data_IF_695060402289
#
_entry.id   IF_695060402289
#
_cell.length_a   1.000
_cell.length_b   1.000
_cell.length_c   1.000
_cell.angle_alpha   90.00
_cell.angle_beta   90.00
_cell.angle_gamma   90.00
#
_symmetry.space_group_name_H-M   'P 1'
#
loop_
_entity.id
_entity.type
_entity.pdbx_description
1 polymer ?
#
# COMPACT_ATOMS: atom_id res chain seq x y z
N UNK A 1 -0.51 -9.84 -15.41
CA UNK A 1 -1.38 -8.99 -14.89
C UNK A 1 -1.46 -8.42 -13.61
N UNK A 2 -1.35 -8.58 -12.79
CA UNK A 2 -1.30 -8.20 -11.24
C UNK A 2 -0.16 -6.66 -11.33
N UNK A 3 0.68 -6.90 -11.81
CA UNK A 3 1.76 -5.62 -11.67
C UNK A 3 1.42 -4.49 -12.50
N UNK A 4 0.77 -4.70 -13.83
CA UNK A 4 0.15 -3.38 -14.82
C UNK A 4 -0.89 -3.06 -14.33
N UNK A 5 -1.69 -3.67 -13.54
CA UNK A 5 -3.20 -3.14 -12.39
C UNK A 5 -2.39 -2.33 -11.26
N UNK A 6 -1.53 -2.85 -10.16
CA UNK A 6 -0.85 -1.84 -9.59
C UNK A 6 0.19 -0.38 -9.88
N UNK A 7 0.40 -0.94 -11.20
CA UNK A 7 1.21 0.41 -11.24
C UNK A 7 -0.07 1.19 -11.80
N UNK A 8 -1.12 0.66 -12.50
CA UNK A 8 -2.00 1.54 -12.96
C UNK A 8 -2.28 2.34 -11.76
N UNK A 9 -3.26 1.59 -10.78
CA UNK A 9 -3.27 2.21 -9.59
C UNK A 9 -2.47 3.64 -9.11
N UNK A 10 -1.42 3.19 -8.97
CA UNK A 10 0.17 4.12 -8.29
C UNK A 10 0.54 5.30 -9.25
N UNK A 11 0.15 5.15 -10.42
CA UNK A 11 0.32 6.48 -11.61
C UNK A 11 -1.18 7.39 -11.44
N UNK A 12 -2.51 6.59 -11.39
CA UNK A 12 -3.65 7.75 -11.33
C UNK A 12 -3.48 7.68 -9.70
N UNK A 13 -2.73 7.26 -8.54
CA UNK A 13 -2.57 7.84 -7.17
C UNK A 13 -1.72 9.19 -7.06
N UNK A 14 -0.61 8.86 -7.95
CA UNK A 14 0.88 9.87 -8.28
C UNK A 14 -0.20 11.41 -9.31
N UNK A 15 -0.44 10.57 -10.15
CA UNK A 15 -1.40 12.35 -10.71
C UNK A 15 -1.95 13.01 -9.67
N UNK A 16 -3.20 12.05 -9.04
CA UNK A 16 -4.34 12.67 -8.53
C UNK A 16 -3.41 13.70 -7.11
N UNK A 17 -2.31 12.84 -6.47
CA UNK A 17 -1.90 13.68 -5.49
C UNK A 17 -0.92 15.25 -6.05
N UNK A 18 -0.49 14.81 -7.19
CA UNK A 18 0.19 16.05 -8.07
C UNK A 18 -0.28 16.98 -8.63
N UNK A 19 -1.61 16.81 -9.09
CA UNK A 19 -2.20 17.79 -10.09
C UNK A 19 -3.68 18.00 -9.34
N UNK A 20 -4.25 17.40 -8.22
CA UNK A 20 -5.47 18.08 -8.07
C UNK A 20 -5.70 19.15 -7.02
N UNK A 21 -4.53 19.75 -6.40
CA UNK A 21 -4.67 20.99 -6.08
C UNK A 21 -4.41 21.87 -7.10
N UNK A 22 -3.69 21.90 -8.37
CA UNK A 22 -3.99 23.20 -9.38
C UNK A 22 -5.21 22.54 -10.31
N UNK A 23 -5.63 21.62 -10.13
CA UNK A 23 -7.37 21.58 -10.83
C UNK A 23 -8.01 22.35 -10.49
N UNK A 24 -7.85 22.43 -9.32
CA UNK A 24 -8.72 23.33 -8.36
C UNK A 24 -8.69 24.93 -8.58
N UNK A 25 -6.88 25.20 -8.61
CA UNK A 25 -6.57 26.59 -9.02
C UNK A 25 -6.92 26.88 -10.77
N UNK A 26 -7.34 26.17 -11.63
CA UNK A 26 -7.16 26.31 -13.34
C UNK A 26 -8.33 26.37 -12.79
N UNK A 27 -9.59 25.71 -12.42
CA UNK A 27 -11.15 25.39 -12.97
C UNK A 27 -11.43 26.47 -12.20
N UNK A 28 -10.71 27.42 -11.09
CA UNK A 28 -11.55 28.76 -10.38
C UNK A 28 -12.46 27.73 -9.44
N UNK A 29 -12.63 26.79 -9.44
CA UNK A 29 -13.49 26.02 -8.14
C UNK A 29 -12.82 25.76 -7.08
N UNK A 30 -11.73 25.88 -7.14
CA UNK A 30 -10.70 25.27 -5.97
C UNK A 30 -11.11 24.03 -5.95
N UNK A 31 -11.39 23.31 -4.82
CA UNK A 31 -11.77 21.83 -4.25
C UNK A 31 -12.93 21.03 -5.16
N UNK A 32 -13.69 21.44 -5.26
CA UNK A 32 -14.98 21.26 -6.28
C UNK A 32 -14.70 20.99 -7.79
N UNK A 33 -13.54 21.77 -8.68
CA UNK A 33 -13.44 21.82 -9.81
C UNK A 33 -11.84 20.82 -9.92
N UNK A 34 -11.34 20.44 -8.32
CA UNK A 34 -10.66 18.71 -8.67
C UNK A 34 -11.32 18.05 -8.36
N UNK A 35 -12.44 17.93 -7.76
CA UNK A 35 -13.45 16.21 -7.82
C UNK A 35 -14.22 16.45 -9.02
N UNK A 36 -14.59 17.88 -9.59
CA UNK A 36 -15.20 17.54 -10.86
C UNK A 36 -14.28 16.45 -11.92
N UNK A 37 -12.63 16.87 -11.66
CA UNK A 37 -11.72 16.47 -13.31
C UNK A 37 -12.39 14.65 -12.82
N UNK A 38 -11.97 14.97 -11.43
CA UNK A 38 -12.10 13.00 -11.16
C UNK A 38 -13.33 12.22 -11.63
N UNK A 39 -14.14 13.34 -11.59
CA UNK A 39 -15.55 12.19 -11.53
C UNK A 39 -15.83 11.95 -12.97
N UNK A 40 -15.48 13.25 -14.12
CA UNK A 40 -15.41 12.47 -15.55
C UNK A 40 -14.08 11.57 -15.56
N UNK A 41 -13.32 11.63 -14.92
CA UNK A 41 -12.99 10.15 -15.76
C UNK A 41 -13.19 8.97 -15.04
N UNK A 42 -14.14 9.07 -13.69
CA UNK A 42 -14.90 7.78 -13.36
C UNK A 42 -16.05 7.66 -13.99
N UNK A 43 -16.75 8.55 -15.01
CA UNK A 43 -17.69 8.50 -15.62
C UNK A 43 -17.21 7.61 -16.98
N UNK A 44 -16.28 8.35 -17.52
CA UNK A 44 -15.66 7.32 -18.98
C UNK A 44 -15.02 5.93 -18.48
N UNK A 45 -15.07 5.61 -17.19
CA UNK A 45 -14.45 4.64 -16.98
C UNK A 45 -15.50 3.36 -17.08
N UNK A 46 -17.12 4.36 -16.29
CA UNK A 46 -17.97 3.50 -16.14
C UNK A 46 -18.57 3.30 -17.60
N UNK A 47 -18.64 4.23 -18.37
CA UNK A 47 -18.97 4.19 -19.84
C UNK A 47 -18.32 3.03 -20.72
N UNK A 48 -16.93 3.14 -20.62
CA UNK A 48 -15.93 2.19 -20.91
C UNK A 48 -16.43 0.63 -20.54
N UNK A 49 -16.73 0.36 -19.12
CA UNK A 49 -17.40 -0.84 -18.37
C UNK A 49 -18.58 -1.45 -19.07
N UNK A 50 -19.63 -0.59 -19.02
CA UNK A 50 -20.94 -0.67 -19.42
C UNK A 50 -20.82 -1.34 -20.93
N UNK A 51 -20.10 -0.32 -22.02
CA UNK A 51 -20.20 -0.83 -23.25
C UNK A 51 -19.31 -2.20 -23.66
N UNK A 52 -18.25 -2.44 -22.86
CA UNK A 52 -17.67 -3.72 -22.62
C UNK A 52 -18.42 -4.68 -22.40
N UNK A 53 -18.94 -4.60 -21.38
CA UNK A 53 -20.43 -5.44 -20.68
C UNK A 53 -21.94 -5.88 -22.09
N UNK A 54 -21.72 -5.12 -22.57
CA UNK A 54 -23.03 -4.97 -23.50
C UNK A 54 -22.32 -5.76 -24.74
N UNK A 55 -21.03 -5.48 -25.15
CA UNK A 55 -20.68 -6.26 -26.36
C UNK A 55 -20.03 -7.62 -25.84
N UNK A 56 -19.92 -8.17 -24.46
CA UNK A 56 -19.53 -9.42 -24.74
C UNK A 56 -20.87 -10.25 -24.99
N UNK A 57 -20.68 -10.97 -25.97
CA UNK A 57 -21.65 -12.03 -26.18
C UNK A 57 -21.31 -13.52 -25.16
N UNK A 58 -22.54 -13.35 -23.99
CA UNK A 58 -22.47 -14.19 -23.07
C UNK A 58 -21.56 -15.58 -23.45
N UNK A 59 -20.41 -15.23 -22.65
CA UNK A 59 -19.38 -16.07 -22.61
C UNK A 59 -19.89 -17.32 -21.84
N UNK A 60 -20.80 -18.58 -21.87
CA UNK A 60 -21.09 -19.79 -21.40
C UNK A 60 -20.43 -19.76 -20.05
N UNK A 61 -20.60 -19.36 -19.09
CA UNK A 61 -20.19 -19.66 -17.72
C UNK A 61 -19.70 -21.44 -17.73
N UNK A 62 -18.40 -21.59 -18.32
CA UNK A 62 -17.74 -22.68 -18.17
C UNK A 62 -17.84 -22.90 -16.40
N UNK A 63 -19.14 -23.23 -15.53
CA UNK A 63 -19.41 -23.49 -14.25
C UNK A 63 -18.23 -24.24 -14.29
N UNK A 64 -17.08 -24.11 -13.69
CA UNK A 64 -16.02 -24.73 -13.41
C UNK A 64 -16.90 -24.50 -12.08
N UNK A 65 -17.30 -26.15 -11.36
CA UNK A 65 -17.65 -26.20 -10.04
C UNK A 65 -16.88 -26.36 -9.18
N UNK A 66 -15.77 -25.23 -8.90
CA UNK A 66 -15.13 -24.76 -8.12
C UNK A 66 -15.98 -25.00 -6.66
N UNK A 67 -15.63 -26.37 -5.69
CA UNK A 67 -15.94 -26.39 -4.39
C UNK A 67 -14.76 -25.42 -3.59
N UNK A 68 -15.20 -23.82 -3.57
CA UNK A 68 -14.41 -22.60 -2.88
C UNK A 68 -14.92 -23.32 -0.82
N UNK A 69 -16.03 -24.49 -0.93
CA UNK A 69 -16.66 -24.54 0.25
C UNK A 69 -15.89 -25.26 1.24
N UNK A 70 -14.74 -25.89 0.67
CA UNK A 70 -13.70 -26.89 1.80
C UNK A 70 -12.49 -25.76 2.32
N UNK A 71 -11.93 -25.60 3.32
CA UNK A 71 -11.49 -25.17 4.19
C UNK A 71 -10.88 -23.78 4.31
N UNK A 72 -12.16 -22.88 4.35
CA UNK A 72 -11.19 -21.47 4.91
C UNK A 72 -10.66 -21.26 6.54
N UNK A 73 -11.69 -22.48 7.38
CA UNK A 73 -11.16 -22.43 8.53
C UNK A 73 -10.09 -22.82 8.92
N UNK A 74 -9.55 -23.43 8.30
CA UNK A 74 -7.90 -24.12 8.02
C UNK A 74 -6.96 -22.93 7.87
N UNK A 75 -7.14 -21.43 6.97
CA UNK A 75 -6.24 -20.91 6.88
C UNK A 75 -6.23 -20.03 8.36
N UNK A 76 -7.37 -19.97 8.50
CA UNK A 76 -7.48 -19.08 9.67
C UNK A 76 -6.58 -19.49 11.31
N UNK A 77 -6.34 -20.98 10.96
CA UNK A 77 -5.84 -21.25 12.31
C UNK A 77 -4.32 -21.23 11.86
N UNK A 78 -3.77 -21.15 10.68
CA UNK A 78 -2.54 -20.73 10.31
C UNK A 78 -1.73 -20.05 10.85
N UNK A 79 -0.43 -19.62 11.63
CA UNK A 79 0.10 -18.90 12.20
C UNK A 79 0.92 -18.25 10.84
N UNK A 80 1.35 -18.65 9.90
CA UNK A 80 1.74 -18.23 8.66
C UNK A 80 1.10 -17.42 7.66
N UNK A 81 -0.24 -17.72 7.69
CA UNK A 81 -1.23 -16.75 6.82
C UNK A 81 -1.85 -15.68 7.91
N UNK A 82 -1.41 -15.53 9.59
CA UNK A 82 -1.19 -14.17 10.38
C UNK A 82 -0.79 -13.46 9.87
N UNK A 83 0.82 -13.73 10.14
CA UNK A 83 1.92 -13.26 9.45
C UNK A 83 1.98 -12.69 8.63
N UNK A 84 1.30 -13.12 7.23
CA UNK A 84 1.43 -12.36 6.02
C UNK A 84 0.59 -11.55 6.27
N UNK A 85 -0.97 -11.75 7.33
CA UNK A 85 -2.04 -10.57 7.25
C UNK A 85 -1.44 -9.53 7.73
N UNK A 86 -0.86 -9.84 8.53
CA UNK A 86 0.09 -8.85 9.71
C UNK A 86 0.87 -7.60 9.04
N UNK A 87 1.90 -8.26 7.86
CA UNK A 87 2.81 -7.80 7.29
C UNK A 87 1.77 -6.51 5.94
N UNK A 88 0.90 -7.78 5.67
CA UNK A 88 0.10 -6.58 4.65
C UNK A 88 -0.33 -5.40 5.40
N UNK A 89 -1.34 -5.54 6.47
CA UNK A 89 -1.84 -5.02 7.11
C UNK A 89 -1.25 -3.48 7.58
N UNK A 90 0.16 -3.90 8.42
CA UNK A 90 1.14 -2.89 9.28
C UNK A 90 1.42 -2.20 7.80
N UNK A 91 2.00 -2.92 6.62
CA UNK A 91 2.58 -2.05 6.03
C UNK A 91 1.51 -0.56 5.31
N UNK A 92 0.07 -1.61 4.48
CA UNK A 92 -0.84 -0.53 4.53
C UNK A 92 -0.76 0.54 5.53
N UNK A 93 -1.06 0.18 6.74
CA UNK A 93 -0.96 1.62 7.80
C UNK A 93 -0.43 2.14 8.08
N UNK A 94 0.89 2.15 7.92
CA UNK A 94 2.19 2.90 7.73
C UNK A 94 1.84 3.77 6.25
N UNK A 95 1.74 3.24 5.66
CA UNK A 95 1.13 4.03 4.24
C UNK A 95 0.37 5.02 4.13
N UNK A 96 -0.89 4.39 4.66
CA UNK A 96 -1.78 5.12 4.09
C UNK A 96 -1.81 6.42 5.94
N UNK A 97 -1.64 6.17 6.57
CA UNK A 97 -1.19 7.08 7.88
C UNK A 97 -0.08 8.61 7.24
N UNK A 98 0.47 7.82 6.81
CA UNK A 98 1.66 9.23 5.94
C UNK A 98 0.89 9.66 4.58
N UNK A 99 0.35 8.86 4.07
CA UNK A 99 -0.33 9.68 2.86
C UNK A 99 -1.55 10.78 3.24
N UNK A 100 -2.34 9.94 4.52
CA UNK A 100 -3.09 11.38 4.74
C UNK A 100 -2.86 12.51 5.83
N UNK A 101 -1.23 12.07 6.60
CA UNK A 101 -1.34 13.47 6.98
C UNK A 101 -0.12 14.20 7.17
N UNK A 102 0.84 13.66 5.73
CA UNK A 102 2.17 14.07 5.16
C UNK A 102 2.30 15.69 4.88
N UNK A 103 1.41 15.98 4.26
CA UNK A 103 0.72 17.41 3.31
C UNK A 103 0.58 17.69 4.84
N UNK A 104 -0.07 17.81 5.72
CA UNK A 104 -0.13 18.41 7.06
C UNK A 104 1.01 18.69 7.71
N UNK A 105 2.01 17.84 8.02
CA UNK A 105 3.13 17.36 8.57
C UNK A 105 4.16 18.52 7.70
N UNK A 106 3.96 18.72 6.38
CA UNK A 106 4.97 19.27 5.72
C UNK A 106 4.85 21.04 5.75
N UNK A 107 3.48 21.07 6.03
CA UNK A 107 2.91 22.45 6.23
C UNK A 107 3.34 22.89 7.56
N UNK A 108 2.93 22.50 8.66
CA UNK A 108 3.36 22.15 9.73
C UNK A 108 5.40 22.73 10.11
N UNK A 109 5.95 21.89 9.56
CA UNK A 109 7.01 22.24 8.92
C UNK A 109 7.63 23.09 8.14
N UNK A 110 6.81 24.37 7.47
CA UNK A 110 6.78 25.36 6.94
C UNK A 110 7.03 24.96 5.23
N UNK A 111 6.38 24.03 4.81
CA UNK A 111 6.17 23.85 3.24
C UNK A 111 4.61 24.49 2.73
N UNK A 112 5.12 25.19 1.70
CA UNK A 112 3.73 25.70 1.19
C UNK A 112 3.06 24.82 0.66
N UNK A 113 1.46 24.83 1.22
CA UNK A 113 0.91 23.55 1.03
C UNK A 113 0.57 23.35 -0.64
N UNK A 114 0.80 24.17 -1.32
CA UNK A 114 0.88 23.69 -2.97
C UNK A 114 1.65 23.06 -3.33
N UNK A 115 2.68 22.97 -2.44
CA UNK A 115 4.15 22.11 -3.04
C UNK A 115 4.10 20.70 -2.52
N UNK A 116 3.22 20.30 -0.98
CA UNK A 116 3.25 19.05 -0.92
C UNK A 116 2.75 18.11 -1.74
N UNK A 117 1.66 18.31 -2.54
CA UNK A 117 1.14 17.18 -3.46
C UNK A 117 2.13 16.93 -4.58
N UNK A 118 3.26 17.40 -4.55
CA UNK A 118 4.38 17.03 -5.72
C UNK A 118 5.63 15.94 -4.59
N UNK A 119 5.38 16.38 -3.40
CA UNK A 119 6.01 15.36 -2.72
C UNK A 119 5.44 14.37 -2.30
N UNK A 120 4.31 14.22 -2.77
CA UNK A 120 3.18 12.39 -2.46
C UNK A 120 3.59 12.50 -3.74
N UNK A 121 3.63 12.78 -4.87
CA UNK A 121 3.76 12.34 -6.39
C UNK A 121 5.06 11.73 -6.50
N UNK A 122 5.78 12.32 -5.91
CA UNK A 122 7.52 11.90 -5.75
C UNK A 122 7.65 10.46 -5.83
N UNK A 123 7.03 10.33 -3.70
CA UNK A 123 6.82 8.77 -3.07
C UNK A 123 6.40 7.81 -4.20
N UNK A 124 5.18 8.61 -4.79
CA UNK A 124 4.34 7.14 -5.43
C UNK A 124 5.05 6.49 -7.23
N UNK A 125 5.53 8.12 -7.48
CA UNK A 125 6.92 7.65 -8.96
C UNK A 125 7.89 6.44 -8.54
N UNK A 126 8.21 6.90 -7.32
CA UNK A 126 9.00 6.19 -6.51
C UNK A 126 9.12 4.91 -6.37
N UNK A 127 7.71 4.62 -6.10
CA UNK A 127 7.42 3.04 -5.92
C UNK A 127 7.46 2.49 -6.77
N UNK A 128 7.12 2.77 -8.55
CA UNK A 128 6.40 1.86 -9.42
C UNK A 128 8.11 1.05 -10.33
N UNK A 129 9.01 1.14 -9.70
CA UNK A 129 10.23 0.51 -10.59
C UNK A 129 10.28 -0.33 -9.37
N UNK A 130 10.45 -0.54 -8.36
CA UNK A 130 10.63 -1.49 -7.37
C UNK A 130 9.40 -2.66 -7.42
N UNK A 131 8.20 -1.96 -7.36
CA UNK A 131 7.54 -2.78 -7.39
C UNK A 131 7.37 -3.87 -9.12
N UNK A 132 7.75 -3.43 -9.58
CA UNK A 132 8.34 -4.10 -10.96
C UNK A 132 9.37 -5.09 -10.73
N UNK A 133 10.26 -4.55 -10.18
CA UNK A 133 11.63 -5.25 -9.99
C UNK A 133 11.72 -6.48 -8.72
N UNK A 134 10.97 -5.98 -7.77
CA UNK A 134 11.16 -6.33 -6.74
C UNK A 134 10.72 -7.97 -6.33
N UNK A 135 9.74 -8.14 -7.08
CA UNK A 135 8.98 -9.38 -7.14
C UNK A 135 10.20 -10.30 -7.44
N UNK A 136 10.56 -9.53 -9.01
CA UNK A 136 11.43 -10.39 -9.43
C UNK A 136 13.19 -11.05 -8.87
N UNK A 137 13.12 -10.19 -8.07
CA UNK A 137 14.41 -10.45 -7.36
C UNK A 137 13.47 -11.11 -5.94
N UNK A 138 12.74 -10.94 -5.35
CA UNK A 138 12.14 -11.88 -4.05
C UNK A 138 12.35 -13.39 -4.69
N UNK A 139 11.47 -13.83 -5.98
CA UNK A 139 11.20 -14.98 -6.50
C UNK A 139 12.84 -15.46 -6.96
N UNK A 140 14.32 -15.45 -6.78
CA UNK A 140 15.39 -15.54 -6.95
C UNK A 140 15.74 -16.31 -6.03
N UNK A 141 14.98 -15.47 -4.43
CA UNK A 141 15.76 -15.59 -3.58
C UNK A 141 14.78 -17.08 -2.20
N UNK A 142 15.78 -17.54 -1.87
CA UNK A 142 15.42 -18.74 -1.40
C UNK A 142 14.47 -18.56 -0.46
N UNK A 143 14.58 -17.23 0.56
CA UNK A 143 13.79 -16.95 1.53
C UNK A 143 13.92 -15.51 1.26
N UNK A 144 12.87 -14.38 1.86
CA UNK A 144 12.72 -13.04 1.72
C UNK A 144 12.85 -12.37 2.81
N UNK A 145 13.20 -13.02 3.94
CA UNK A 145 14.18 -12.34 5.31
C UNK A 145 14.64 -10.88 4.44
N UNK A 146 15.48 -10.91 4.06
CA UNK A 146 16.39 -10.01 3.46
C UNK A 146 15.44 -8.90 3.26
N UNK A 147 14.62 -9.39 2.04
CA UNK A 147 13.61 -8.24 1.62
C UNK A 147 12.56 -7.64 2.60
N UNK A 148 12.35 -8.20 3.45
CA UNK A 148 11.75 -7.54 4.87
C UNK A 148 12.35 -6.30 5.89
N UNK A 149 13.84 -7.11 5.56
CA UNK A 149 14.60 -6.29 6.26
C UNK A 149 15.16 -4.63 5.79
N UNK A 150 15.47 -5.06 4.60
CA UNK A 150 15.20 -3.70 3.69
C UNK A 150 14.24 -2.88 3.85
N UNK A 151 12.76 -3.52 3.73
CA UNK A 151 11.45 -3.06 3.55
C UNK A 151 11.63 -2.04 4.82
N UNK A 152 11.75 -2.32 6.10
CA UNK A 152 11.64 -1.92 7.18
C UNK A 152 12.64 -0.91 7.95
N UNK A 153 13.67 -0.87 6.89
CA UNK A 153 15.02 0.18 7.35
C UNK A 153 14.95 0.72 6.77
N UNK A 154 14.54 0.73 5.59
CA UNK A 154 13.72 1.66 4.33
C UNK A 154 13.04 2.81 5.00
N UNK A 155 11.80 2.30 5.07
CA UNK A 155 10.70 2.47 6.09
C UNK A 155 11.15 3.89 7.19
N UNK A 156 12.19 3.16 8.36
CA UNK A 156 12.30 3.58 9.37
C UNK A 156 13.66 4.85 9.50
N UNK A 157 14.16 4.70 8.45
CA UNK A 157 15.16 5.72 7.95
C UNK A 157 14.30 7.04 7.20
N UNK A 158 13.31 6.54 6.55
CA UNK A 158 12.52 7.26 6.04
C UNK A 158 12.05 8.38 7.24
N UNK A 159 10.95 7.55 7.93
CA UNK A 159 10.39 8.28 8.83
C UNK A 159 11.63 8.89 9.83
N UNK A 160 12.65 8.50 9.92
CA UNK A 160 13.56 9.10 11.16
C UNK A 160 14.44 10.49 10.17
N UNK A 161 14.21 11.04 8.81
CA UNK A 161 14.41 12.05 8.02
C UNK A 161 13.91 12.75 7.98
N UNK A 162 12.21 12.66 7.90
CA UNK A 162 11.46 13.16 7.84
C UNK A 162 11.37 14.13 9.34
N UNK A 163 11.36 13.53 10.24
CA UNK A 163 11.38 13.60 12.29
C UNK A 163 12.35 14.42 12.43
N UNK A 164 13.42 14.07 12.33
CA UNK A 164 14.97 14.99 12.47
C UNK A 164 15.17 16.16 11.53
N UNK A 165 15.21 15.92 10.13
CA UNK A 165 15.90 16.93 9.22
C UNK A 165 14.51 17.60 8.52
N UNK A 166 13.44 17.50 9.30
CA UNK A 166 12.01 17.78 8.39
C UNK A 166 12.46 18.23 6.89
N UNK A 167 12.53 19.82 6.40
CA UNK A 167 12.50 19.99 4.88
C UNK A 167 13.73 19.64 4.62
N UNK A 168 14.81 19.59 5.23
CA UNK A 168 16.09 19.52 4.73
C UNK A 168 16.21 18.20 4.14
N UNK A 169 15.97 17.41 4.64
CA UNK A 169 15.62 15.88 3.60
C UNK A 169 15.06 15.36 3.31
N UNK A 170 13.80 15.82 2.38
CA UNK A 170 12.16 15.74 2.55
C UNK A 170 12.55 15.07 1.34
N UNK A 171 13.11 14.98 0.05
CA UNK A 171 13.16 14.59 -1.39
C UNK A 171 13.82 12.99 -0.94
N UNK A 172 15.05 13.13 0.04
CA UNK A 172 15.76 11.67 -0.17
C UNK A 172 14.59 10.94 1.25
N UNK A 173 13.85 11.55 2.09
CA UNK A 173 12.99 10.74 2.98
C UNK A 173 11.79 10.05 2.01
N UNK A 174 11.62 11.19 1.01
CA UNK A 174 10.20 10.93 0.05
C UNK A 174 10.74 9.42 -1.31
N UNK A 175 11.76 9.64 -1.41
CA UNK A 175 12.54 7.95 -2.73
C UNK A 175 12.37 7.38 -1.79
N UNK A 176 12.83 7.32 -0.39
CA UNK A 176 13.54 6.25 0.62
C UNK A 176 11.74 5.41 0.62
N UNK A 177 11.06 6.22 0.88
CA UNK A 177 9.77 5.85 1.24
C UNK A 177 8.74 4.89 0.17
N UNK A 178 9.31 5.89 -1.22
CA UNK A 178 8.56 5.55 -2.22
C UNK A 178 8.85 3.53 -2.41
N UNK A 179 9.99 3.54 -2.23
CA UNK A 179 10.62 2.48 -2.79
C UNK A 179 10.41 1.85 -1.62
N UNK A 180 10.62 1.62 -0.63
CA UNK A 180 10.11 0.83 0.47
C UNK A 180 8.77 0.34 0.85
N UNK A 181 8.02 1.10 0.49
CA UNK A 181 6.75 0.99 0.32
C UNK A 181 5.69 0.30 -0.62
N UNK A 182 6.64 0.41 -1.94
CA UNK A 182 6.62 -0.31 -3.47
C UNK A 182 7.52 -1.38 -3.43
N UNK A 183 8.20 -1.81 -2.25
CA UNK A 183 8.72 -3.17 -2.06
C UNK A 183 8.00 -4.20 -1.20
N UNK A 184 7.50 -3.13 -0.22
CA UNK A 184 6.47 -4.20 0.70
C UNK A 184 5.68 -4.34 0.03
N UNK A 185 4.50 -3.55 -0.73
CA UNK A 185 3.53 -3.73 -0.81
C UNK A 185 3.51 -4.99 -1.87
N UNK A 186 4.67 -5.13 -3.21
CA UNK A 186 4.82 -6.18 -3.73
C UNK A 186 5.15 -7.20 -3.58
N UNK A 187 5.84 -7.31 -2.20
CA UNK A 187 6.45 -8.45 -1.49
C UNK A 187 5.00 -9.52 -0.57
N UNK A 188 3.86 -8.49 0.13
CA UNK A 188 2.70 -8.59 0.74
C UNK A 188 2.12 -9.77 -0.70
N UNK A 189 2.42 -8.95 -2.05
CA UNK A 189 0.87 -9.74 -2.92
C UNK A 189 1.95 -11.61 -2.97
N UNK A 190 3.19 -11.14 -3.36
CA UNK A 190 4.10 -12.23 -3.92
C UNK A 190 3.72 -12.96 -2.25
N UNK A 191 3.66 -13.02 -0.84
CA UNK A 191 3.76 -14.19 -0.33
C UNK A 191 2.40 -14.73 -0.39
N UNK A 192 1.06 -14.49 -0.97
CA UNK A 192 0.28 -14.87 -1.45
C UNK A 192 0.15 -16.49 -2.18
N UNK A 193 1.16 -16.50 -3.23
CA UNK A 193 1.72 -17.10 -4.03
C UNK A 193 2.67 -18.19 -3.48
N UNK A 194 3.75 -17.49 -2.70
CA UNK A 194 5.01 -17.80 -3.00
C UNK A 194 4.70 -18.86 -1.21
N UNK A 195 3.34 -18.82 -0.98
CA UNK A 195 2.97 -19.59 0.75
C UNK A 195 2.31 -20.29 0.89
N UNK A 196 1.59 -20.57 -0.96
CA UNK A 196 0.45 -20.98 -1.25
C UNK A 196 1.10 -22.98 -1.75
N UNK A 197 0.20 -23.95 -1.23
CA UNK A 197 0.47 -24.91 -2.44
C UNK A 197 -0.13 -25.23 -3.91
N UNK A 198 -0.80 -24.05 -3.74
CA UNK A 198 -2.40 -24.26 -5.08
C UNK A 198 -2.77 -22.74 -5.06
N UNK A 199 -3.27 -22.62 -6.35
CA UNK A 199 -3.88 -21.48 -6.91
C UNK A 199 -5.16 -21.22 -5.86
N UNK A 200 -5.50 -22.66 -5.43
CA UNK A 200 -7.03 -21.93 -4.29
C UNK A 200 -6.79 -21.68 -3.32
N UNK A 201 -5.38 -22.10 -2.58
CA UNK A 201 -4.91 -21.56 -1.00
C UNK A 201 -4.54 -20.45 -1.41
N UNK A 202 -3.93 -19.65 -2.33
CA UNK A 202 -3.39 -18.31 -2.70
C UNK A 202 -4.54 -17.09 -2.55
N UNK A 203 -5.71 -17.62 -3.23
CA UNK A 203 -6.65 -16.79 -3.16
C UNK A 203 -7.16 -16.62 -1.63
N UNK A 204 -7.72 -18.05 -0.96
CA UNK A 204 -7.89 -17.94 0.23
C UNK A 204 -6.62 -17.05 1.03
N UNK A 205 -5.29 -17.32 1.18
CA UNK A 205 -4.43 -16.46 1.49
C UNK A 205 -4.55 -15.13 1.52
N UNK A 206 -5.00 -14.83 -0.16
CA UNK A 206 -4.89 -13.44 -0.41
C UNK A 206 -6.09 -12.40 0.52
N UNK A 207 -7.52 -13.12 0.59
CA UNK A 207 -8.56 -12.45 1.06
C UNK A 207 -8.91 -12.88 2.09
N UNK A 208 -8.15 -13.59 2.90
CA UNK A 208 -7.94 -13.46 4.45
C UNK A 208 -6.77 -12.31 4.90
N UNK A 209 -5.65 -12.36 4.16
CA UNK A 209 -4.85 -11.04 4.17
C UNK A 209 -4.90 -9.68 3.93
N UNK A 210 -5.92 -9.49 3.02
CA UNK A 210 -6.28 -8.54 2.40
C UNK A 210 -7.58 -7.88 3.68
N UNK A 211 -8.55 -8.78 3.82
CA UNK A 211 -9.57 -8.58 4.97
C UNK A 211 -9.18 -7.69 6.10
N UNK A 212 -8.21 -8.64 6.65
CA UNK A 212 -7.75 -8.51 8.06
C UNK A 212 -6.67 -7.32 8.03
N UNK A 213 -5.87 -7.40 6.78
CA UNK A 213 -4.57 -6.38 7.03
C UNK A 213 -5.38 -5.00 6.28
N UNK A 214 -6.32 -4.80 5.56
CA UNK A 214 -6.95 -3.61 5.53
C UNK A 214 -8.01 -3.20 6.51
N UNK A 215 -8.31 -3.98 7.76
CA UNK A 215 -8.84 -3.49 8.78
C UNK A 215 -8.14 -3.23 9.75
N UNK A 216 -6.78 -3.62 10.04
CA UNK A 216 -5.36 -3.08 10.16
C UNK A 216 -5.16 -1.41 10.16
N UNK A 217 -5.08 -1.44 8.75
CA UNK A 217 -4.69 -0.71 8.12
C UNK A 217 -5.43 0.84 8.29
N UNK A 218 -7.30 0.41 8.50
CA UNK A 218 -8.11 1.56 8.63
C UNK A 218 -8.16 2.27 10.21
N UNK A 219 -7.33 1.68 10.91
CA UNK A 219 -6.86 2.37 12.52
C UNK A 219 -5.34 3.57 12.02
N UNK A 220 -4.50 3.01 11.06
CA UNK A 220 -3.77 4.14 10.94
C UNK A 220 -4.31 5.15 10.53
N UNK A 221 -4.56 6.02 9.96
CA UNK A 221 -4.57 7.59 9.56
C UNK A 221 -5.16 7.93 10.96
N UNK A 222 -6.65 7.43 11.57
CA UNK A 222 -7.19 7.63 12.93
C UNK A 222 -6.70 8.15 14.09
N UNK A 223 -5.54 6.60 14.39
CA UNK A 223 -4.79 6.88 15.52
C UNK A 223 -3.25 7.73 15.47
N UNK A 224 -2.99 7.98 14.34
CA UNK A 224 -1.77 8.84 14.06
C UNK A 224 -2.59 10.42 13.90
N UNK A 225 -3.39 10.90 13.60
CA UNK A 225 -3.81 12.15 13.93
C UNK A 225 -4.40 12.55 15.46
N UNK A 226 -5.26 11.52 16.17
CA UNK A 226 -5.61 11.82 17.25
C UNK A 226 -3.92 11.91 18.16
N UNK A 227 -2.63 10.81 17.95
CA UNK A 227 -1.51 11.25 18.81
C UNK A 227 -0.85 12.90 18.52
N UNK A 228 -1.42 13.12 17.07
CA UNK A 228 -0.72 14.70 16.96
C UNK A 228 -1.47 15.68 17.72
N UNK A 229 -2.72 15.53 18.13
CA UNK A 229 -3.73 16.68 18.89
C UNK A 229 -3.27 16.24 20.87
N UNK A 230 -2.42 15.04 21.22
CA UNK A 230 -1.78 15.23 22.53
C UNK A 230 -0.60 15.55 21.89
N UNK A 231 0.31 15.38 21.22
CA UNK A 231 1.76 16.11 20.80
C UNK A 231 1.52 16.94 19.74
N UNK A 232 1.46 18.42 19.64
CA UNK A 232 1.17 18.98 18.37
C UNK A 232 2.89 18.90 17.70
N UNK A 233 3.65 18.57 18.00
CA UNK A 233 5.22 18.18 17.33
C UNK A 233 5.15 17.06 16.60
N UNK A 234 4.24 16.16 16.40
CA UNK A 234 4.41 14.97 16.07
C UNK A 234 5.07 13.65 16.25
N UNK A 235 5.95 14.20 17.47
CA UNK A 235 6.93 12.94 18.10
C UNK A 235 5.98 11.94 18.56
N UNK A 236 4.80 11.89 19.06
CA UNK A 236 4.01 10.57 19.45
C UNK A 236 3.78 9.53 18.06
N UNK A 237 2.74 10.52 16.84
CA UNK A 237 2.58 9.96 15.67
C UNK A 237 3.76 9.30 15.20
N UNK A 238 4.87 9.79 14.87
CA UNK A 238 6.39 9.48 14.43
C UNK A 238 6.85 7.84 15.00
N UNK A 239 6.74 7.96 16.50
CA UNK A 239 6.75 6.59 17.65
C UNK A 239 5.51 5.90 17.07
N UNK A 240 4.96 6.19 16.98
CA UNK A 240 3.53 4.86 16.65
C UNK A 240 3.93 4.22 14.96
N UNK A 241 4.50 5.37 14.25
CA UNK A 241 4.57 4.81 13.07
C UNK A 241 5.62 3.66 13.18
N UNK A 242 7.28 4.44 13.72
CA UNK A 242 8.03 3.19 14.12
C UNK A 242 8.24 1.86 14.98
N UNK A 243 7.16 1.91 16.05
CA UNK A 243 6.89 0.67 16.64
C UNK A 243 6.14 -0.06 15.48
N UNK A 244 5.10 0.50 14.64
CA UNK A 244 4.36 -0.46 13.82
C UNK A 244 5.56 -1.00 12.81
N UNK A 245 6.30 -0.07 12.37
CA UNK A 245 7.35 -0.66 11.35
C UNK A 245 8.54 -1.70 11.95
N UNK A 246 8.95 -1.39 13.30
CA UNK A 246 9.56 -2.81 13.83
C UNK A 246 8.36 -3.97 14.02
N UNK A 247 7.16 -4.41 14.22
CA UNK A 247 6.27 -5.02 13.92
C UNK A 247 6.64 -5.80 12.33
N UNK A 248 5.81 -4.71 11.63
CA UNK A 248 6.11 -4.84 10.28
C UNK A 248 7.26 -6.19 10.32
N UNK A 249 8.89 -5.52 10.49
CA UNK A 249 9.97 -6.04 10.11
C UNK A 249 9.85 -7.58 11.04
N UNK A 250 9.23 -7.61 12.59
CA UNK A 250 8.52 -9.32 12.55
C UNK A 250 8.14 -10.27 12.01
N UNK A 251 6.53 -9.44 11.75
CA UNK A 251 6.03 -9.96 10.43
C UNK A 251 6.53 -10.57 9.31
N UNK A 252 7.09 -9.64 8.82
CA UNK A 252 7.85 -9.92 7.48
C UNK A 252 8.65 -10.98 7.40
N UNK A 253 9.77 -11.32 8.72
CA UNK A 253 10.77 -12.13 8.56
C UNK A 253 9.71 -13.50 8.52
N UNK A 254 9.09 -13.40 9.58
CA UNK A 254 8.30 -14.75 10.10
C UNK A 254 7.70 -15.08 8.50
N UNK A 255 6.96 -14.12 7.45
CA UNK A 255 6.23 -14.27 6.30
C UNK A 255 7.43 -15.04 5.65
N UNK A 256 8.62 -14.30 5.68
CA UNK A 256 9.27 -14.35 4.64
C UNK A 256 10.39 -15.58 5.02
N UNK A 257 10.04 -16.78 5.85
CA UNK A 257 10.20 -18.17 5.75
C UNK A 257 9.80 -18.99 4.92
N UNK A 258 10.89 -20.03 4.32
CA UNK A 258 10.58 -20.62 2.75
C UNK A 258 9.87 -21.78 4.03
N UNK A 259 8.36 -21.31 3.68
CA UNK A 259 7.55 -22.83 4.79
C UNK A 259 6.06 -22.73 3.64
N UNK A 260 5.11 -23.08 3.63
CA UNK A 260 3.91 -22.99 2.91
C UNK A 260 2.94 -22.88 4.22
N UNK A 261 1.81 -22.29 3.87
CA UNK A 261 0.63 -22.20 4.62
C UNK A 261 0.21 -23.91 4.79
N UNK A 262 0.41 -24.31 5.92
CA UNK A 262 -0.06 -26.04 5.82
C UNK A 262 -1.30 -26.05 5.99
N UNK A 263 -1.56 -27.52 5.31
CA UNK A 263 -2.71 -28.29 4.96
C UNK A 263 -2.95 -28.93 5.59
N UNK A 264 -3.62 -28.86 7.39
CA UNK A 264 -4.30 -29.83 8.22
C UNK A 264 -5.49 -30.67 7.92
#
# INVERSE_FOLDING_TARGET
>A
MTGIFAVAMNLTAAFASGFSLRLGEWTGLEWRGSLGVWVILALLSLMAVFFDALSRKKVQSITENRQVTSGIGHIFRSKLAWYISLFMGIQSLVYYSLISWLPKVLVDYGMPSKDTGWLLFLIQIAMIPIMFIGPILAQRMKDQRLMASLVAIGMLGSIFIFWQYKLQGIYVAAILLGLSNGLSFSLSILFFTLRARSTANAIKISGMAQSVGYLIAAFGPPVFGRLHEIDTTWNYSFYFLAVSIVLLLFAGWKAGEDRYVAED
#
